data_IF_325935138180
#
_entry.id   IF_325935138180
#
_cell.length_a   1.000
_cell.length_b   1.000
_cell.length_c   1.000
_cell.angle_alpha   90.00
_cell.angle_beta   90.00
_cell.angle_gamma   90.00
#
_symmetry.space_group_name_H-M   'P 1'
#
loop_
_entity.id
_entity.type
_entity.pdbx_description
1 polymer ?
#
# COMPACT_ATOMS: atom_id res chain seq x y z
N UNK A 1 19.05 3.09 -13.40
CA UNK A 1 18.01 3.95 -13.50
C UNK A 1 16.54 4.16 -12.71
N UNK A 2 16.33 4.84 -12.34
CA UNK A 2 14.95 5.24 -11.81
C UNK A 2 14.44 5.96 -12.72
N UNK A 3 12.79 4.94 -12.62
CA UNK A 3 12.05 5.80 -13.23
C UNK A 3 10.76 5.46 -12.76
N UNK A 4 9.74 6.02 -12.90
CA UNK A 4 8.23 6.27 -12.57
C UNK A 4 7.61 4.50 -13.34
N UNK A 5 6.22 4.25 -12.08
CA UNK A 5 6.35 3.09 -12.33
C UNK A 5 4.99 2.61 -13.72
N UNK A 6 6.31 2.53 -14.53
CA UNK A 6 5.63 2.20 -15.90
C UNK A 6 5.99 0.86 -16.81
N UNK A 7 5.11 -0.04 -16.76
CA UNK A 7 5.68 -1.27 -17.12
C UNK A 7 6.23 -1.12 -18.63
N UNK A 8 5.52 -0.91 -19.11
CA UNK A 8 5.97 -0.90 -20.75
C UNK A 8 7.62 -0.37 -20.86
N UNK A 9 7.85 0.80 -19.66
CA UNK A 9 9.55 1.74 -19.58
C UNK A 9 10.51 0.50 -19.16
N UNK A 10 9.97 -0.42 -18.40
CA UNK A 10 10.99 -1.13 -17.58
C UNK A 10 11.23 -2.51 -18.58
N UNK A 11 10.34 -2.80 -19.22
CA UNK A 11 10.88 -3.74 -20.62
C UNK A 11 11.59 -3.17 -21.83
N UNK A 12 11.67 -2.06 -22.17
CA UNK A 12 12.28 -1.38 -23.00
C UNK A 12 13.87 -1.02 -22.56
N UNK A 13 13.74 -0.41 -20.92
CA UNK A 13 14.68 -0.12 -20.40
C UNK A 13 16.18 -1.82 -20.55
N UNK A 14 15.15 -2.68 -19.97
CA UNK A 14 15.81 -4.55 -20.10
C UNK A 14 16.53 -4.91 -20.78
N UNK A 15 15.24 -4.47 -22.65
CA UNK A 15 16.04 -4.90 -24.04
C UNK A 15 17.13 -3.77 -23.95
N UNK A 16 17.20 -2.87 -24.18
CA UNK A 16 18.40 -1.73 -24.46
C UNK A 16 19.71 -1.88 -23.91
N UNK A 17 19.57 -1.82 -22.21
CA UNK A 17 20.39 -2.17 -21.53
C UNK A 17 20.11 -2.76 -20.53
N UNK A 18 20.68 -4.37 -20.71
CA UNK A 18 20.58 -5.97 -20.01
C UNK A 18 20.53 -5.59 -18.56
N UNK A 19 21.93 -4.53 -18.61
CA UNK A 19 22.68 -4.79 -17.51
C UNK A 19 22.32 -3.56 -16.50
N UNK A 20 21.87 -2.62 -16.94
CA UNK A 20 20.98 -1.63 -16.21
C UNK A 20 20.17 -2.08 -14.78
N UNK A 21 20.36 -2.01 -13.42
CA UNK A 21 19.19 -2.18 -12.64
C UNK A 21 18.39 -1.04 -12.84
N UNK A 22 16.99 -1.69 -12.91
CA UNK A 22 15.89 -0.80 -13.12
C UNK A 22 15.22 -0.94 -11.37
N UNK A 23 15.13 1.02 -10.94
CA UNK A 23 14.86 0.67 -9.49
C UNK A 23 13.65 1.63 -9.67
N UNK A 24 12.99 1.27 -9.21
CA UNK A 24 11.33 1.84 -8.85
C UNK A 24 11.44 3.18 -7.60
N UNK A 25 11.25 4.25 -7.99
CA UNK A 25 11.09 5.21 -6.92
C UNK A 25 10.00 5.39 -6.22
N UNK A 26 10.73 5.01 -5.10
CA UNK A 26 9.90 5.48 -3.66
C UNK A 26 8.36 6.20 -3.88
N UNK A 27 8.80 7.38 -3.77
CA UNK A 27 8.19 8.38 -3.54
C UNK A 27 6.59 7.94 -4.80
N UNK A 28 6.77 7.65 -5.56
CA UNK A 28 5.83 7.16 -7.02
C UNK A 28 5.41 5.88 -6.58
N UNK A 29 6.10 4.55 -5.42
CA UNK A 29 5.05 3.64 -5.27
C UNK A 29 4.50 4.11 -3.94
N UNK A 30 4.57 4.78 -3.21
CA UNK A 30 4.11 5.59 -2.14
C UNK A 30 2.75 6.46 -2.26
N UNK A 31 3.08 6.97 -3.26
CA UNK A 31 1.73 7.61 -4.04
C UNK A 31 1.24 6.80 -4.51
N UNK A 32 1.43 5.90 -5.42
CA UNK A 32 0.17 4.91 -6.04
C UNK A 32 -0.78 4.30 -5.32
N UNK A 33 -0.42 3.60 -3.89
CA UNK A 33 -1.19 3.32 -2.90
C UNK A 33 -1.84 4.15 -1.98
N UNK A 34 -1.02 5.47 -2.14
CA UNK A 34 -2.08 6.46 -1.58
C UNK A 34 -2.96 7.08 -2.69
N UNK A 35 -2.89 6.78 -3.55
CA UNK A 35 -3.97 7.91 -4.19
C UNK A 35 -5.30 6.43 -4.34
N UNK A 36 -4.48 5.46 -4.49
CA UNK A 36 -5.69 4.08 -4.82
C UNK A 36 -6.35 4.07 -3.25
N UNK A 37 -5.98 4.35 -2.15
CA UNK A 37 -6.79 4.06 -0.77
C UNK A 37 -7.72 5.59 -0.81
N UNK A 38 -7.12 6.75 -0.79
CA UNK A 38 -7.72 7.79 -1.45
C UNK A 38 -9.01 7.80 -1.96
N UNK A 39 -9.10 6.90 -3.51
CA UNK A 39 -10.06 7.07 -4.26
C UNK A 39 -11.25 5.69 -3.37
N UNK A 40 -10.51 4.92 -2.24
CA UNK A 40 -11.57 3.95 -1.27
C UNK A 40 -11.87 4.69 -0.23
N UNK A 41 -11.27 5.37 0.40
CA UNK A 41 -12.07 6.35 1.09
C UNK A 41 -13.01 7.55 0.84
N UNK A 42 -13.34 8.17 -0.38
CA UNK A 42 -14.19 8.33 -0.83
C UNK A 42 -15.50 8.05 -1.37
N UNK A 43 -15.22 6.46 -1.69
CA UNK A 43 -16.68 5.63 -1.91
C UNK A 43 -16.83 5.31 -0.48
N UNK A 44 -16.20 5.22 0.69
CA UNK A 44 -16.62 4.68 2.49
C UNK A 44 -17.59 6.11 3.01
N UNK A 45 -16.73 7.08 2.17
CA UNK A 45 -17.49 8.32 2.99
C UNK A 45 -18.80 8.61 2.55
N UNK A 46 -19.53 7.98 0.95
CA UNK A 46 -20.64 8.09 -0.21
C UNK A 46 -21.70 7.29 1.46
N UNK A 47 -20.68 5.83 1.14
CA UNK A 47 -21.59 4.46 1.51
C UNK A 47 -21.71 4.64 3.37
N UNK A 48 -20.79 5.22 3.96
CA UNK A 48 -20.81 5.25 5.32
C UNK A 48 -21.59 7.11 5.93
N UNK A 49 -22.33 7.10 5.03
CA UNK A 49 -23.09 8.38 5.60
C UNK A 49 -23.40 9.15 7.37
N UNK A 50 -23.26 7.91 8.28
CA UNK A 50 -23.09 8.13 9.33
C UNK A 50 -22.01 8.61 10.29
N UNK A 51 -20.55 8.21 9.50
CA UNK A 51 -19.32 8.47 9.77
C UNK A 51 -19.01 9.89 9.12
N UNK A 52 -18.22 10.72 9.52
CA UNK A 52 -17.48 11.86 8.69
C UNK A 52 -16.31 11.90 8.31
N UNK A 53 -16.58 12.25 7.19
CA UNK A 53 -15.34 12.41 6.15
C UNK A 53 -14.21 12.12 7.01
N UNK A 54 -13.78 13.25 7.59
CA UNK A 54 -12.22 12.99 8.75
C UNK A 54 -12.13 11.93 9.59
N UNK A 55 -13.11 11.34 10.04
CA UNK A 55 -12.71 10.21 11.11
C UNK A 55 -12.68 8.91 10.06
N UNK A 56 -12.86 8.84 8.80
CA UNK A 56 -12.66 7.59 7.74
C UNK A 56 -11.47 7.96 7.12
N UNK A 57 -10.97 9.17 7.02
CA UNK A 57 -9.99 9.72 6.25
C UNK A 57 -8.83 9.28 7.76
N UNK A 58 -8.76 9.40 8.90
CA UNK A 58 -7.81 9.14 9.63
C UNK A 58 -8.02 7.98 10.00
N UNK A 59 -8.82 6.87 10.17
CA UNK A 59 -8.44 5.55 10.31
C UNK A 59 -8.30 4.70 9.22
N UNK A 60 -8.03 5.16 8.33
CA UNK A 60 -7.26 4.80 6.77
C UNK A 60 -6.21 5.08 6.56
N UNK A 61 -5.68 6.77 6.93
CA UNK A 61 -4.18 7.25 6.47
C UNK A 61 -3.40 6.64 7.65
N UNK A 62 -4.04 6.43 8.96
CA UNK A 62 -2.68 6.23 10.18
C UNK A 62 -2.31 4.75 9.93
N UNK A 63 -1.22 4.32 10.85
CA UNK A 63 -0.82 3.11 11.30
C UNK A 63 -1.63 2.77 12.39
N UNK A 64 -1.65 1.25 12.12
CA UNK A 64 -2.66 0.33 13.12
C UNK A 64 -2.18 0.88 14.62
N UNK A 65 -0.98 1.29 14.73
CA UNK A 65 -0.58 1.14 16.25
C UNK A 65 -0.81 2.80 16.66
N UNK A 66 -1.27 3.43 15.49
CA UNK A 66 -1.79 5.03 15.69
C UNK A 66 -3.09 4.98 16.17
N UNK A 67 -3.81 4.21 15.66
CA UNK A 67 -5.49 4.39 16.13
C UNK A 67 -5.73 3.70 17.58
N UNK A 68 -6.69 4.34 17.86
CA UNK A 68 -7.40 3.49 19.38
C UNK A 68 -8.25 2.65 19.06
N UNK A 69 -8.47 1.43 20.17
CA UNK A 69 -8.92 0.40 19.95
C UNK A 69 -10.70 0.57 19.18
N UNK A 70 -11.62 1.51 19.28
CA UNK A 70 -12.63 1.84 18.95
C UNK A 70 -12.43 1.90 17.10
N UNK A 71 -11.23 2.69 16.78
CA UNK A 71 -10.83 3.37 15.74
C UNK A 71 -10.31 2.02 15.07
N UNK A 72 -9.67 1.24 15.49
CA UNK A 72 -9.27 -0.20 15.07
C UNK A 72 -10.71 -1.12 14.92
N UNK A 73 -11.62 -1.13 15.66
CA UNK A 73 -12.99 -2.21 15.05
C UNK A 73 -13.59 -1.53 14.49
N UNK A 74 -13.94 -0.03 13.83
CA UNK A 74 -14.22 0.24 12.32
C UNK A 74 -13.28 0.09 11.48
N UNK A 75 -12.03 -0.12 11.52
CA UNK A 75 -11.03 -0.14 10.63
C UNK A 75 -11.67 -2.24 9.88
N UNK A 76 -11.51 -2.50 11.34
CA UNK A 76 -11.81 -4.03 11.20
C UNK A 76 -12.89 -4.07 10.42
N UNK A 77 -14.12 -3.82 10.50
CA UNK A 77 -15.24 -4.21 10.41
C UNK A 77 -15.20 -3.54 8.72
N UNK A 78 -14.93 -2.19 7.55
CA UNK A 78 -14.64 -1.96 6.47
C UNK A 78 -13.83 -2.99 6.02
N UNK A 79 -12.84 -3.71 6.78
CA UNK A 79 -11.90 -4.78 6.13
C UNK A 79 -12.60 -6.09 5.52
N UNK A 80 -13.86 -6.01 6.55
CA UNK A 80 -14.66 -7.39 6.13
C UNK A 80 -15.85 -6.74 4.92
N UNK A 81 -16.54 -5.85 5.00
CA UNK A 81 -17.45 -5.46 3.70
C UNK A 81 -16.54 -5.38 2.17
N UNK A 82 -15.27 -4.59 2.48
CA UNK A 82 -14.73 -4.34 1.32
C UNK A 82 -13.25 -4.52 1.40
N UNK A 83 -12.96 -5.78 0.87
CA UNK A 83 -11.97 -6.48 0.23
C UNK A 83 -10.73 -5.81 -0.61
N UNK A 84 -10.79 -4.92 -1.09
CA UNK A 84 -9.95 -3.90 -1.66
C UNK A 84 -9.84 -2.98 -0.65
N UNK A 85 -10.84 -2.31 -0.03
CA UNK A 85 -9.97 -1.15 0.83
C UNK A 85 -8.69 -1.94 1.96
N UNK A 86 -9.23 -3.48 1.97
CA UNK A 86 -8.29 -4.35 3.47
C UNK A 86 -7.29 -4.35 2.34
N UNK A 87 -6.89 -4.98 1.34
CA UNK A 87 -5.88 -5.03 0.56
C UNK A 87 -5.14 -3.61 0.32
N UNK A 88 -5.69 -2.71 -0.20
CA UNK A 88 -4.63 -1.35 -0.34
C UNK A 88 -4.32 -0.61 0.94
N UNK A 89 -4.83 -0.93 2.18
CA UNK A 89 -4.90 -0.55 3.33
C UNK A 89 -3.62 -1.13 3.70
N UNK A 90 -3.44 -2.31 3.84
CA UNK A 90 -2.59 -3.03 4.24
C UNK A 90 -1.25 -3.42 3.36
N UNK A 91 -1.68 -3.12 2.69
CA UNK A 91 -0.36 -3.21 0.94
C UNK A 91 0.54 -1.62 1.55
N UNK A 92 -0.24 -0.46 1.89
CA UNK A 92 0.30 0.77 2.24
C UNK A 92 1.32 0.54 3.34
N UNK A 93 0.49 0.10 4.26
CA UNK A 93 1.30 -0.12 5.50
C UNK A 93 2.84 -1.08 5.83
N UNK A 94 2.21 -2.00 4.97
CA UNK A 94 3.83 -2.79 4.64
C UNK A 94 4.97 -2.72 4.08
N UNK A 95 4.03 -1.46 3.14
CA UNK A 95 5.38 -0.47 1.91
C UNK A 95 5.81 0.28 2.86
N UNK A 96 5.11 1.25 3.82
CA UNK A 96 5.50 2.03 4.76
C UNK A 96 7.08 1.71 6.04
N UNK A 97 6.60 -0.01 6.50
CA UNK A 97 7.35 -0.75 6.95
C UNK A 97 8.72 -1.17 6.35
N UNK A 98 8.30 -1.79 4.76
CA UNK A 98 9.70 -2.56 3.94
C UNK A 98 10.42 -0.70 3.75
N UNK A 99 9.96 0.34 3.10
CA UNK A 99 10.77 1.58 3.46
C UNK A 99 11.18 2.12 4.49
N UNK A 100 10.97 1.46 5.71
CA UNK A 100 11.87 2.09 7.12
C UNK A 100 12.98 0.80 7.15
N UNK A 101 13.22 -0.12 6.63
CA UNK A 101 14.63 -0.38 6.25
C UNK A 101 15.86 0.04 6.16
N UNK A 102 16.68 0.07 6.93
CA UNK A 102 18.04 0.67 7.33
C UNK A 102 19.24 -0.30 6.38
N UNK A 103 18.73 -1.45 6.12
CA UNK A 103 19.94 -2.24 4.89
C UNK A 103 19.33 -3.02 3.69
N UNK A 104 19.90 -3.27 3.06
CA UNK A 104 19.28 -4.00 1.87
C UNK A 104 18.95 -5.46 2.21
N UNK A 105 19.80 -6.02 2.96
CA UNK A 105 18.73 -7.38 3.58
C UNK A 105 17.66 -7.89 4.55
N UNK A 106 17.40 -6.26 5.29
CA UNK A 106 16.44 -6.02 5.91
C UNK A 106 15.21 -5.58 5.00
N UNK A 107 15.59 -4.79 3.77
CA UNK A 107 14.22 -4.29 3.03
C UNK A 107 13.93 -5.60 2.04
N UNK A 108 14.79 -6.53 1.81
CA UNK A 108 14.63 -7.60 0.87
C UNK A 108 13.90 -9.20 1.55
N UNK A 109 14.18 -8.88 3.31
CA UNK A 109 13.43 -10.06 4.20
C UNK A 109 11.83 -9.30 4.43
N UNK A 110 11.98 -7.97 4.56
CA UNK A 110 10.42 -7.57 4.49
C UNK A 110 9.65 -7.82 3.59
N UNK A 111 10.23 -7.14 2.30
CA UNK A 111 9.40 -7.45 1.06
C UNK A 111 9.19 -9.15 0.65
N UNK A 112 10.44 -9.75 0.97
CA UNK A 112 9.45 -11.32 0.85
C UNK A 112 8.56 -11.77 1.70
N UNK A 113 8.76 -11.43 2.92
CA UNK A 113 7.82 -11.24 3.75
C UNK A 113 6.29 -11.54 3.39
N UNK A 114 6.10 -10.47 2.99
CA UNK A 114 4.54 -9.67 2.03
C UNK A 114 4.33 -10.83 0.97
N UNK A 115 5.02 -11.55 0.29
CA UNK A 115 4.95 -12.04 -0.94
C UNK A 115 4.38 -13.04 -0.50
N UNK A 116 5.13 -14.11 0.29
CA UNK A 116 4.71 -14.97 0.86
C UNK A 116 3.69 -15.22 2.03
N UNK A 117 2.98 -14.31 2.92
CA UNK A 117 1.97 -13.95 3.81
C UNK A 117 0.95 -13.66 2.84
N UNK A 118 0.94 -12.73 1.99
CA UNK A 118 -0.40 -12.04 1.64
C UNK A 118 -0.94 -12.31 0.00
N UNK A 119 -0.03 -12.20 -0.63
CA UNK A 119 -0.10 -12.79 -2.51
C UNK A 119 -0.17 -14.28 -2.56
N UNK A 120 -0.47 -15.01 -1.55
CA UNK A 120 -0.11 -16.81 -1.97
C UNK A 120 -2.11 -16.63 -1.92
N UNK A 121 -2.74 -15.65 -1.46
CA UNK A 121 -4.26 -16.35 -1.39
C UNK A 121 -4.98 -15.35 -2.29
N UNK A 122 -4.30 -15.28 -3.58
CA UNK A 122 -5.02 -15.02 -4.52
C UNK A 122 -4.21 -15.89 -6.30
N UNK A 123 -3.75 -17.25 -5.37
CA UNK A 123 -3.60 -18.32 -6.91
C UNK A 123 -4.45 -19.31 -6.54
#
# INVERSE_FOLDING_TARGET
>A
MVSDFAPAMAQAIQTIFPSAVHALDRFHLVQFFTNAQQRRRRYLGEAKKHHKSRFIDRCLACKPEELTEEERGFVTEWHKEDRQTKHIYQALNHLRYVLKATTTNQAKRRLKGWFHHRYQYHL
#
